data_IF_990377980705
#
_entry.id   IF_990377980705
#
_cell.length_a   1.000
_cell.length_b   1.000
_cell.length_c   1.000
_cell.angle_alpha   90.00
_cell.angle_beta   90.00
_cell.angle_gamma   90.00
#
_symmetry.space_group_name_H-M   'P 1'
#
loop_
_entity.id
_entity.type
_entity.pdbx_description
1 polymer ?
#
# COMPACT_ATOMS: atom_id res chain seq x y z
N UNK A 1 -15.75 -11.81 -1.35
CA UNK A 1 -14.41 -10.79 -0.77
C UNK A 1 -13.08 -11.56 -0.32
N UNK A 2 -11.90 -11.78 -1.13
CA UNK A 2 -10.77 -12.11 -0.67
C UNK A 2 -10.10 -11.07 0.50
N UNK A 3 -10.11 -11.41 1.81
CA UNK A 3 -8.96 -10.64 2.27
C UNK A 3 -8.01 -10.41 1.62
N UNK A 4 -6.89 -9.75 1.58
CA UNK A 4 -5.73 -9.48 1.23
C UNK A 4 -4.44 -10.25 1.67
N UNK A 5 -4.18 -11.62 1.54
CA UNK A 5 -2.93 -11.56 2.47
C UNK A 5 -2.09 -10.80 3.13
N UNK A 6 -1.90 -10.31 4.13
CA UNK A 6 -1.36 -9.40 4.86
C UNK A 6 -0.37 -9.83 4.80
N UNK A 7 0.64 -9.72 4.63
CA UNK A 7 2.23 -9.93 4.80
C UNK A 7 2.70 -8.87 5.99
N UNK A 8 3.75 -9.61 6.77
CA UNK A 8 4.79 -8.66 7.75
C UNK A 8 5.08 -7.20 7.35
N UNK A 9 5.53 -7.42 5.95
CA UNK A 9 5.90 -6.15 5.33
C UNK A 9 4.69 -4.68 5.53
N UNK A 10 3.81 -5.37 5.06
CA UNK A 10 2.59 -4.44 5.25
C UNK A 10 1.90 -4.00 6.41
N UNK A 11 2.23 -4.78 7.23
CA UNK A 11 2.02 -4.26 9.34
C UNK A 11 3.08 -3.42 9.33
N UNK A 12 4.33 -3.88 9.20
CA UNK A 12 5.51 -2.66 9.41
C UNK A 12 5.35 -1.12 8.61
N UNK A 13 4.67 -1.65 7.25
CA UNK A 13 4.52 -0.41 6.61
C UNK A 13 3.44 0.88 7.18
N UNK A 14 1.92 -0.07 7.46
CA UNK A 14 1.02 0.12 8.25
C UNK A 14 1.62 1.11 9.40
N UNK A 15 2.47 -0.06 10.38
CA UNK A 15 2.85 1.10 11.62
C UNK A 15 4.15 2.20 11.48
N UNK A 16 4.51 2.66 10.22
CA UNK A 16 5.49 3.63 10.30
C UNK A 16 4.28 4.86 9.62
N UNK A 17 3.16 3.96 8.56
CA UNK A 17 2.09 5.21 7.86
C UNK A 17 1.39 5.89 9.60
N UNK A 18 1.50 5.28 10.33
CA UNK A 18 -0.10 5.76 10.99
C UNK A 18 1.18 5.98 12.43
N UNK A 19 2.40 6.20 12.49
CA UNK A 19 3.22 6.75 13.23
C UNK A 19 3.05 6.30 14.48
N UNK A 20 3.02 5.24 14.80
CA UNK A 20 2.50 4.90 16.17
C UNK A 20 4.06 4.60 17.00
N UNK A 21 4.19 4.91 18.28
CA UNK A 21 5.77 5.41 18.76
C UNK A 21 5.90 4.42 19.32
N UNK A 22 5.28 3.14 19.73
CA UNK A 22 5.16 1.67 20.50
C UNK A 22 5.56 0.81 19.64
N UNK A 23 7.02 0.40 19.58
CA UNK A 23 7.37 -0.86 19.04
C UNK A 23 6.81 -1.66 18.71
N UNK A 24 6.88 -2.20 17.54
CA UNK A 24 5.55 -3.19 16.70
C UNK A 24 5.46 -4.43 17.92
N UNK A 25 6.64 -5.32 18.46
CA UNK A 25 6.82 -6.11 19.03
C UNK A 25 5.98 -6.16 20.64
N UNK A 26 6.15 -4.79 20.75
CA UNK A 26 5.36 -4.39 22.45
C UNK A 26 4.36 -3.88 22.42
N UNK A 27 3.17 -3.88 21.04
CA UNK A 27 1.80 -3.64 20.80
C UNK A 27 1.06 -4.73 21.45
N UNK A 28 0.05 -4.29 21.91
CA UNK A 28 -1.15 -4.62 22.60
C UNK A 28 -2.24 -5.22 21.16
N UNK A 29 -2.36 -6.37 21.81
CA UNK A 29 -3.44 -7.36 20.75
C UNK A 29 -4.31 -6.45 19.61
N UNK A 30 -5.41 -5.85 20.45
CA UNK A 30 -5.91 -4.66 20.13
C UNK A 30 -5.31 -3.58 19.18
N UNK A 31 -4.57 -3.55 19.31
CA UNK A 31 -3.52 -2.30 18.47
C UNK A 31 -2.84 -3.10 17.75
N UNK A 32 -2.65 -4.67 17.09
CA UNK A 32 -2.16 -5.55 16.64
C UNK A 32 -3.63 -5.49 15.27
N UNK A 33 -4.64 -5.99 15.92
CA UNK A 33 -5.98 -5.66 15.19
C UNK A 33 -6.26 -4.55 14.45
N UNK A 34 -6.14 -3.82 15.14
CA UNK A 34 -6.47 -2.30 14.51
C UNK A 34 -5.66 -2.11 13.23
N UNK A 35 -4.17 -2.33 12.96
CA UNK A 35 -3.23 -2.35 12.73
C UNK A 35 -3.26 -3.16 11.31
N UNK A 36 -3.65 -4.03 11.69
CA UNK A 36 -4.23 -5.34 10.28
C UNK A 36 -5.25 -4.89 9.34
N UNK A 37 -6.48 -3.94 9.99
CA UNK A 37 -7.52 -3.96 9.36
C UNK A 37 -6.87 -2.39 8.78
N UNK A 38 -6.21 -2.19 8.85
CA UNK A 38 -5.62 -0.43 8.13
C UNK A 38 -4.66 -1.23 7.34
N UNK A 39 -3.93 -1.77 7.45
CA UNK A 39 -3.10 -2.69 6.46
C UNK A 39 -3.90 -3.23 5.64
N UNK A 40 -4.94 -3.85 5.43
CA UNK A 40 -5.66 -4.84 4.80
C UNK A 40 -6.48 -2.65 3.83
N UNK A 41 -6.81 -2.20 4.42
CA UNK A 41 -7.44 -0.84 3.80
C UNK A 41 -6.43 0.13 2.45
N UNK A 42 -4.93 -0.10 3.59
CA UNK A 42 -4.31 0.74 2.60
C UNK A 42 -3.49 -0.06 1.18
N UNK A 43 -3.66 -1.61 1.36
CA UNK A 43 -3.15 -2.56 0.27
C UNK A 43 -4.40 -2.62 -0.66
N UNK A 44 -5.72 -2.28 -0.57
CA UNK A 44 -6.96 -1.94 -1.17
C UNK A 44 -6.54 -0.61 -1.91
N UNK A 45 -6.21 0.26 -1.47
CA UNK A 45 -6.43 1.79 -1.94
C UNK A 45 -5.54 1.01 -2.99
N UNK A 46 -4.15 1.04 -2.41
CA UNK A 46 -2.14 1.19 -3.68
C UNK A 46 -2.95 0.16 -4.85
N UNK A 47 -3.88 -0.90 -4.92
CA UNK A 47 -4.65 -1.89 -5.92
C UNK A 47 -5.37 -0.47 -6.67
N UNK A 48 -6.50 -0.01 -6.28
CA UNK A 48 -7.26 0.99 -6.65
C UNK A 48 -5.95 2.36 -7.25
N UNK A 49 -5.10 2.60 -6.61
CA UNK A 49 -4.32 3.29 -7.06
C UNK A 49 -3.66 3.00 -8.54
N UNK A 50 -3.37 1.75 -8.59
CA UNK A 50 -2.48 1.21 -9.65
C UNK A 50 -3.20 0.89 -10.97
N UNK A 51 -4.68 0.88 -10.11
CA UNK A 51 -5.17 -0.05 -11.50
C UNK A 51 -6.20 1.54 -11.94
N UNK A 52 -5.73 2.49 -11.10
CA UNK A 52 -6.24 3.92 -11.80
C UNK A 52 -5.18 4.86 -12.16
N UNK A 53 -3.83 4.61 -12.36
CA UNK A 53 -2.85 4.94 -13.47
C UNK A 53 -3.12 5.02 -14.61
N UNK A 54 -3.49 5.55 -15.24
CA UNK A 54 -3.51 5.97 -16.27
C UNK A 54 -2.06 5.30 -17.04
N UNK A 55 -1.92 4.36 -18.18
CA UNK A 55 -0.98 4.17 -18.67
C UNK A 55 -0.69 5.39 -19.52
N UNK A 56 0.06 6.25 -19.55
CA UNK A 56 0.47 7.57 -20.28
C UNK A 56 0.78 7.08 -21.43
N UNK A 57 0.14 6.36 -22.20
CA UNK A 57 0.09 6.02 -23.95
C UNK A 57 0.83 7.23 -24.43
N UNK A 58 0.51 8.43 -24.42
CA UNK A 58 0.85 9.39 -25.02
C UNK A 58 2.33 9.77 -24.60
N UNK A 59 3.19 8.32 -23.86
CA UNK A 59 4.84 9.04 -23.81
C UNK A 59 5.66 8.36 -24.60
N UNK A 60 4.83 6.89 -25.60
CA UNK A 60 5.59 6.07 -26.21
C UNK A 60 5.73 6.35 -27.91
N UNK A 61 4.70 7.97 -28.11
CA UNK A 61 4.28 8.49 -29.69
C UNK A 61 5.56 9.75 -29.53
N UNK A 62 6.59 9.99 -28.64
CA UNK A 62 6.91 11.49 -29.02
C UNK A 62 8.57 11.03 -29.16
N UNK A 63 9.34 9.87 -29.80
CA UNK A 63 10.87 9.34 -29.57
C UNK A 63 11.16 9.28 -31.03
N UNK A 64 10.46 9.48 -31.87
CA UNK A 64 11.10 9.38 -33.52
C UNK A 64 10.67 10.28 -34.34
N UNK A 65 11.54 11.38 -34.30
CA UNK A 65 11.27 12.23 -34.94
C UNK A 65 13.01 12.79 -34.89
N UNK A 66 14.30 12.11 -35.18
CA UNK A 66 15.35 12.98 -35.57
C UNK A 66 15.98 12.23 -36.93
N UNK A 67 16.43 13.20 -37.59
CA UNK A 67 17.29 13.16 -39.08
C UNK A 67 16.91 12.05 -40.26
#
# INVERSE_FOLDING_TARGET
MAKPELTEADLRRAHRAMRIATPFEAMSDLVRRALAAAAGAMAVRDRQRAARRPVDMKRRAGGDFED
#
